data_IF_246876475454
#
_entry.id   IF_246876475454
#
_cell.length_a   1.000
_cell.length_b   1.000
_cell.length_c   1.000
_cell.angle_alpha   90.00
_cell.angle_beta   90.00
_cell.angle_gamma   90.00
#
_symmetry.space_group_name_H-M   'P 1'
#
loop_
_entity.id
_entity.type
_entity.pdbx_description
1 polymer ?
#
# COMPACT_ATOMS: atom_id res chain seq x y z
N UNK A 1 -23.50 -10.44 45.73
CA UNK A 1 -23.28 -11.50 45.80
C UNK A 1 -23.04 -11.28 44.12
N UNK A 2 -24.11 -11.40 43.34
CA UNK A 2 -24.58 -11.35 42.25
C UNK A 2 -23.27 -10.52 41.18
N UNK A 3 -22.79 -9.33 41.54
CA UNK A 3 -22.05 -8.56 40.91
C UNK A 3 -20.63 -8.91 40.41
N UNK A 4 -20.07 -10.06 41.52
CA UNK A 4 -18.70 -10.69 41.23
C UNK A 4 -18.61 -11.79 40.42
N UNK A 5 -19.93 -12.06 39.97
CA UNK A 5 -20.08 -13.68 38.92
C UNK A 5 -20.12 -12.56 37.57
N UNK A 6 -20.87 -11.85 37.22
CA UNK A 6 -20.87 -11.44 36.10
C UNK A 6 -19.61 -11.02 35.64
N UNK A 7 -18.65 -9.94 36.23
CA UNK A 7 -17.24 -9.69 35.79
C UNK A 7 -16.19 -11.12 35.57
N UNK A 8 -16.46 -11.92 36.32
CA UNK A 8 -15.81 -12.86 35.96
C UNK A 8 -16.31 -13.59 34.73
N UNK A 9 -17.16 -14.05 34.34
CA UNK A 9 -18.05 -14.14 33.26
C UNK A 9 -16.98 -13.52 31.92
N UNK A 10 -17.50 -11.89 32.05
CA UNK A 10 -17.19 -11.38 31.33
C UNK A 10 -15.16 -11.31 30.70
N UNK A 11 -14.67 -11.69 31.75
CA UNK A 11 -13.02 -12.07 31.76
C UNK A 11 -13.30 -13.05 30.64
N UNK A 12 -13.59 -13.87 31.31
CA UNK A 12 -13.67 -15.38 30.23
C UNK A 12 -13.70 -15.12 28.80
N UNK A 13 -14.91 -14.53 28.81
CA UNK A 13 -15.61 -14.47 27.44
C UNK A 13 -14.38 -13.19 26.54
N UNK A 14 -13.93 -12.67 27.10
CA UNK A 14 -12.76 -11.68 26.16
C UNK A 14 -11.55 -12.64 26.09
N UNK A 15 -11.01 -13.29 26.72
CA UNK A 15 -10.03 -14.48 26.80
C UNK A 15 -10.50 -15.59 25.79
N UNK A 16 -11.11 -15.69 25.63
CA UNK A 16 -11.55 -17.14 24.28
C UNK A 16 -12.07 -16.03 22.96
N UNK A 17 -12.56 -15.06 22.99
CA UNK A 17 -12.79 -14.43 21.56
C UNK A 17 -11.06 -13.64 21.20
N UNK A 18 -9.78 -13.13 22.29
CA UNK A 18 -8.94 -12.59 21.53
C UNK A 18 -7.96 -14.44 22.06
N UNK A 19 -8.34 -15.70 21.74
CA UNK A 19 -7.62 -16.81 21.48
C UNK A 19 -8.46 -17.21 20.18
N UNK A 20 -9.48 -16.72 19.18
CA UNK A 20 -9.84 -17.34 18.45
C UNK A 20 -8.71 -15.99 17.61
N UNK A 21 -8.87 -14.40 18.10
CA UNK A 21 -8.19 -13.50 17.15
C UNK A 21 -7.29 -13.65 16.64
N UNK A 22 -6.44 -14.35 17.46
CA UNK A 22 -4.64 -14.70 17.48
C UNK A 22 -4.69 -16.31 17.17
N UNK A 23 -5.57 -16.96 16.89
CA UNK A 23 -5.82 -17.62 15.58
C UNK A 23 -6.12 -18.03 14.33
N UNK A 24 -6.36 -16.78 14.15
CA UNK A 24 -7.14 -16.47 12.84
C UNK A 24 -5.71 -16.19 11.55
N UNK A 25 -4.21 -16.16 12.21
CA UNK A 25 -3.25 -16.24 10.95
C UNK A 25 -3.35 -18.01 10.02
N UNK A 26 -3.39 -18.52 11.29
CA UNK A 26 -3.13 -20.14 11.44
C UNK A 26 -4.66 -20.81 10.47
N UNK A 27 -5.43 -20.40 10.65
CA UNK A 27 -6.79 -20.69 9.96
C UNK A 27 -6.73 -20.28 8.62
N UNK A 28 -6.32 -18.99 7.93
CA UNK A 28 -5.87 -18.21 6.73
C UNK A 28 -5.10 -19.04 5.72
N UNK A 29 -3.93 -19.44 6.83
CA UNK A 29 -2.55 -20.11 6.24
C UNK A 29 -2.62 -21.59 5.79
N UNK A 30 -4.16 -22.28 6.89
CA UNK A 30 -4.40 -23.62 6.07
C UNK A 30 -5.28 -23.73 5.29
N UNK A 31 -6.15 -22.92 5.06
CA UNK A 31 -7.20 -22.73 4.02
C UNK A 31 -6.68 -22.68 2.58
N UNK A 32 -5.73 -21.15 2.80
CA UNK A 32 -4.90 -21.26 1.36
C UNK A 32 -3.84 -22.41 0.95
N UNK A 33 -3.50 -22.92 2.09
CA UNK A 33 -2.85 -24.09 1.17
C UNK A 33 -3.38 -25.32 1.24
N UNK A 34 -4.72 -25.21 1.48
CA UNK A 34 -6.22 -26.22 0.59
C UNK A 34 -6.03 -26.25 -0.85
N UNK A 35 -6.57 -24.74 -0.72
CA UNK A 35 -6.93 -24.37 -2.02
C UNK A 35 -5.98 -24.09 -2.96
N UNK A 36 -4.53 -24.07 -2.78
CA UNK A 36 -3.79 -24.15 -3.63
C UNK A 36 -3.15 -25.15 -3.94
N UNK A 37 -3.03 -26.61 -3.12
CA UNK A 37 -3.51 -27.75 -3.73
C UNK A 37 -4.67 -28.15 -4.79
N UNK A 38 -5.65 -28.00 -4.29
CA UNK A 38 -6.93 -27.70 -5.18
C UNK A 38 -7.23 -27.64 -6.79
N UNK A 39 -6.63 -26.53 -7.05
CA UNK A 39 -5.89 -25.63 -8.23
C UNK A 39 -4.97 -26.82 -9.00
N UNK A 40 -3.89 -27.56 -8.05
CA UNK A 40 -2.64 -28.18 -8.79
C UNK A 40 -3.62 -29.61 -9.14
N UNK A 41 -4.77 -30.41 -8.38
CA UNK A 41 -4.90 -31.40 -8.82
C UNK A 41 -6.17 -31.04 -9.83
N UNK A 42 -7.26 -30.20 -10.09
CA UNK A 42 -8.10 -29.77 -11.11
C UNK A 42 -7.43 -28.20 -11.41
N UNK A 43 -7.22 -28.66 -12.98
CA UNK A 43 -6.65 -27.25 -13.77
C UNK A 43 -7.50 -27.12 -14.10
N UNK A 44 -8.81 -25.97 -13.49
CA UNK A 44 -10.07 -25.43 -14.39
C UNK A 44 -9.48 -24.04 -14.11
N UNK A 45 -10.10 -23.07 -15.29
CA UNK A 45 -9.97 -21.79 -15.16
C UNK A 45 -10.78 -21.26 -13.67
N UNK A 46 -11.44 -21.70 -13.29
CA UNK A 46 -12.57 -21.75 -12.19
C UNK A 46 -11.79 -21.67 -10.83
N UNK A 47 -11.20 -23.00 -11.05
CA UNK A 47 -10.43 -23.18 -9.77
C UNK A 47 -8.85 -21.97 -9.29
N UNK A 48 -8.15 -21.50 -10.88
CA UNK A 48 -7.50 -20.62 -10.83
C UNK A 48 -8.04 -18.92 -10.55
N UNK A 49 -9.16 -18.58 -10.50
CA UNK A 49 -9.90 -17.09 -10.49
C UNK A 49 -10.01 -17.16 -9.26
N UNK A 50 -10.82 -18.06 -8.64
CA UNK A 50 -11.56 -18.40 -7.05
C UNK A 50 -9.89 -18.54 -5.90
N UNK A 51 -8.81 -19.18 -6.41
CA UNK A 51 -7.39 -19.23 -5.67
C UNK A 51 -7.30 -17.51 -6.11
N UNK A 52 -6.73 -17.02 -6.39
CA UNK A 52 -6.04 -15.82 -6.82
C UNK A 52 -7.15 -14.95 -6.25
N UNK A 53 -8.11 -14.91 -5.83
CA UNK A 53 -9.57 -13.78 -5.38
C UNK A 53 -8.96 -13.98 -3.46
N UNK A 54 -8.52 -15.36 -3.53
CA UNK A 54 -8.74 -15.88 -1.97
C UNK A 54 -7.45 -15.06 -0.98
N UNK A 55 -6.14 -15.51 -2.85
CA UNK A 55 -4.95 -15.17 -2.13
C UNK A 55 -4.84 -13.31 -1.78
N UNK A 56 -5.27 -12.59 -2.66
CA UNK A 56 -6.14 -11.59 -2.30
C UNK A 56 -6.22 -10.76 -1.20
N UNK A 57 -8.09 -11.78 -0.96
CA UNK A 57 -7.99 -11.17 0.26
C UNK A 57 -7.28 -11.51 1.32
N UNK A 58 -6.46 -12.44 1.47
CA UNK A 58 -5.70 -12.97 2.56
C UNK A 58 -4.72 -11.79 2.62
N UNK A 59 -4.22 -11.31 1.65
CA UNK A 59 -3.24 -10.27 1.50
C UNK A 59 -3.41 -8.77 2.31
N UNK A 60 -4.74 -9.00 1.63
CA UNK A 60 -5.75 -7.25 2.34
C UNK A 60 -5.79 -7.73 3.90
N UNK A 61 -6.71 -8.88 4.61
CA UNK A 61 -6.26 -8.92 5.98
C UNK A 61 -5.32 -9.17 6.44
N UNK A 62 -4.26 -9.37 5.79
CA UNK A 62 -3.14 -9.63 7.03
C UNK A 62 -2.10 -7.98 6.75
N UNK A 63 -2.76 -7.59 5.79
CA UNK A 63 -1.75 -6.08 5.43
C UNK A 63 -3.05 -5.30 6.51
N UNK A 64 -3.87 -5.31 6.32
CA UNK A 64 -5.02 -4.16 7.62
C UNK A 64 -4.46 -4.94 9.09
N UNK A 65 -4.09 -6.23 9.31
CA UNK A 65 -3.51 -6.45 10.56
C UNK A 65 -2.25 -5.51 10.92
N UNK A 66 -1.65 -5.62 9.95
CA UNK A 66 -0.40 -5.26 10.47
C UNK A 66 -1.11 -3.33 10.12
N UNK A 67 -1.19 -2.58 9.28
CA UNK A 67 -1.39 -1.81 10.00
C UNK A 67 -2.08 -1.22 11.28
N UNK A 68 -2.89 -1.61 11.60
CA UNK A 68 -3.88 -1.73 12.96
C UNK A 68 -2.50 -1.62 14.10
N UNK A 69 -1.55 -2.64 13.97
CA UNK A 69 -0.45 -2.91 14.93
C UNK A 69 0.16 -1.78 14.26
N UNK A 70 0.80 -1.50 13.55
CA UNK A 70 1.70 -0.12 13.46
C UNK A 70 1.23 1.24 13.71
N UNK A 71 -0.65 1.75 13.37
CA UNK A 71 -1.24 2.91 14.54
C UNK A 71 -1.46 2.28 15.68
N UNK A 72 -1.45 1.73 16.57
CA UNK A 72 -1.51 1.44 17.69
C UNK A 72 0.02 1.44 18.42
N UNK A 73 1.44 1.37 17.44
CA UNK A 73 2.55 1.59 18.26
C UNK A 73 2.58 2.93 17.86
N UNK A 74 2.54 3.24 16.79
CA UNK A 74 2.13 4.90 16.44
C UNK A 74 1.38 5.44 17.73
N UNK A 75 0.45 5.16 18.10
CA UNK A 75 -0.71 5.79 18.69
C UNK A 75 -0.11 5.79 20.17
N UNK A 76 0.56 4.76 20.78
CA UNK A 76 1.52 4.13 22.01
C UNK A 76 2.37 5.27 21.57
N UNK A 77 3.26 5.87 20.56
CA UNK A 77 4.31 6.91 19.94
C UNK A 77 3.97 8.10 20.58
N UNK A 78 3.04 8.43 19.80
CA UNK A 78 2.16 9.89 19.75
C UNK A 78 1.95 10.13 21.45
N UNK A 79 1.24 9.44 22.35
CA UNK A 79 1.04 9.36 23.68
C UNK A 79 1.92 9.52 24.62
N UNK A 80 3.58 9.07 24.26
CA UNK A 80 4.59 9.00 25.03
C UNK A 80 5.41 10.30 24.67
N UNK A 81 5.29 11.04 23.31
CA UNK A 81 5.54 12.27 22.54
C UNK A 81 5.31 13.19 22.57
N UNK A 82 3.89 13.08 23.29
CA UNK A 82 3.06 14.82 23.84
C UNK A 82 2.30 14.83 21.68
N UNK A 83 2.80 14.43 20.85
CA UNK A 83 2.63 15.19 19.24
C UNK A 83 1.62 15.15 19.13
N UNK A 84 1.20 16.02 18.97
CA UNK A 84 0.26 16.83 18.47
C UNK A 84 -0.68 16.67 16.81
N UNK A 85 -1.72 16.46 16.82
CA UNK A 85 -2.37 15.29 15.46
C UNK A 85 -1.91 15.87 14.18
N UNK A 86 -1.36 17.35 13.82
CA UNK A 86 -1.10 17.92 12.67
C UNK A 86 0.79 17.19 12.61
N UNK A 87 0.95 16.90 13.35
CA UNK A 87 2.99 15.98 13.14
C UNK A 87 2.68 14.91 12.37
N UNK A 88 1.74 14.23 12.75
CA UNK A 88 1.20 12.36 12.58
C UNK A 88 1.11 12.63 10.71
N UNK A 89 -0.27 13.93 10.77
CA UNK A 89 -0.23 13.72 9.14
C UNK A 89 1.14 14.03 8.14
N UNK A 90 1.39 15.42 9.07
CA UNK A 90 2.77 15.70 8.05
C UNK A 90 4.07 14.86 7.62
N UNK A 91 4.22 14.07 9.04
CA UNK A 91 4.76 12.81 9.04
C UNK A 91 4.55 11.83 7.89
N UNK A 92 3.20 11.18 7.81
CA UNK A 92 2.19 9.96 7.07
C UNK A 92 2.47 10.79 5.85
N UNK A 93 2.15 11.97 5.11
CA UNK A 93 2.26 12.85 3.99
C UNK A 93 3.67 12.57 3.33
N UNK A 94 4.66 13.07 4.56
CA UNK A 94 5.95 12.76 3.89
C UNK A 94 6.39 11.35 3.57
N UNK A 95 6.26 10.16 4.40
CA UNK A 95 6.46 9.02 4.05
C UNK A 95 5.72 8.21 3.08
N UNK A 96 4.38 8.92 2.83
CA UNK A 96 3.90 8.34 1.28
C UNK A 96 4.14 9.35 0.32
N UNK A 97 4.78 10.61 0.47
CA UNK A 97 5.54 11.06 -0.58
C UNK A 97 6.91 10.65 -1.28
N UNK A 98 7.72 9.82 0.01
CA UNK A 98 9.35 9.51 0.09
C UNK A 98 8.70 7.73 -0.92
N UNK A 99 7.38 7.07 -0.58
CA UNK A 99 7.11 5.75 -0.69
C UNK A 99 6.76 6.27 -2.03
N UNK A 100 6.00 6.98 -2.76
CA UNK A 100 5.63 7.16 -3.95
C UNK A 100 6.70 7.98 -4.78
N UNK A 101 7.36 8.62 -4.27
CA UNK A 101 8.88 9.49 -4.82
C UNK A 101 9.80 8.14 -5.21
N UNK A 102 9.77 7.19 -4.68
CA UNK A 102 10.78 5.93 -5.33
C UNK A 102 9.81 4.89 -6.20
N UNK A 103 8.75 5.86 -6.87
CA UNK A 103 8.21 5.22 -7.87
C UNK A 103 9.36 4.24 -8.89
N UNK A 104 8.75 3.49 -9.49
CA UNK A 104 9.27 2.11 -10.56
C UNK A 104 8.91 3.14 -11.91
N UNK A 105 8.69 4.06 -12.47
CA UNK A 105 8.66 4.93 -13.25
C UNK A 105 10.61 6.18 -13.40
N UNK A 106 10.57 6.22 -12.59
CA UNK A 106 11.87 6.91 -12.24
C UNK A 106 13.08 5.65 -12.82
N UNK A 107 12.78 4.64 -12.30
CA UNK A 107 13.64 3.50 -12.74
C UNK A 107 13.54 2.94 -13.99
N UNK A 108 12.58 3.33 -14.96
CA UNK A 108 12.26 2.56 -15.76
C UNK A 108 12.95 3.26 -17.18
N UNK A 109 13.49 4.50 -16.66
CA UNK A 109 14.24 5.07 -18.00
C UNK A 109 15.46 4.63 -17.74
N UNK A 110 16.07 4.46 -16.48
CA UNK A 110 17.46 4.24 -16.43
C UNK A 110 17.65 2.81 -16.50
N UNK A 111 16.82 1.57 -16.29
CA UNK A 111 16.60 0.24 -16.76
C UNK A 111 16.67 0.06 -18.33
N UNK A 112 15.69 0.93 -19.01
CA UNK A 112 15.93 0.74 -20.37
C UNK A 112 17.16 1.88 -21.44
N UNK A 113 17.98 2.45 -20.57
CA UNK A 113 19.16 2.74 -21.21
C UNK A 113 19.70 2.04 -20.66
N UNK A 114 20.29 1.68 -19.79
CA UNK A 114 21.36 0.28 -19.42
C UNK A 114 21.38 -1.30 -20.51
N UNK A 115 19.66 -1.11 -20.78
CA UNK A 115 19.22 -2.32 -21.94
C UNK A 115 19.45 -2.08 -23.34
N UNK A 116 19.56 -0.72 -23.43
CA UNK A 116 19.83 -0.44 -25.12
C UNK A 116 21.50 -0.29 -25.56
N UNK A 117 21.94 0.10 -24.82
CA UNK A 117 23.32 0.15 -24.61
C UNK A 117 24.30 -0.88 -24.75
N UNK A 118 23.59 -1.75 -23.48
CA UNK A 118 23.73 -3.54 -24.15
C UNK A 118 23.42 -4.21 -25.05
N UNK A 119 22.41 -3.34 -25.66
CA UNK A 119 22.18 -3.62 -27.39
C UNK A 119 23.06 -3.34 -28.66
N UNK A 120 23.76 -2.25 -28.79
CA UNK A 120 23.99 -1.09 -29.33
C UNK A 120 25.90 -0.87 -29.27
N UNK A 121 26.81 -1.54 -29.33
CA UNK A 121 27.82 -1.50 -29.40
C UNK A 121 28.37 -0.46 -29.90
N UNK A 122 28.61 0.95 -28.98
CA UNK A 122 29.83 2.01 -30.22
C UNK A 122 28.48 3.04 -30.33
N UNK A 123 27.50 2.94 -29.69
CA UNK A 123 26.52 3.87 -29.50
C UNK A 123 25.92 4.97 -28.08
N UNK A 124 26.91 4.43 -27.47
CA UNK A 124 26.58 4.94 -26.03
C UNK A 124 26.31 6.56 -25.83
N UNK A 125 27.10 7.35 -26.80
CA UNK A 125 27.14 8.75 -26.45
C UNK A 125 25.99 9.34 -26.79
N UNK A 126 25.56 8.37 -28.45
CA UNK A 126 23.57 8.96 -28.58
C UNK A 126 22.85 8.67 -27.74
N UNK A 127 23.07 6.96 -27.15
CA UNK A 127 21.99 6.49 -26.42
C UNK A 127 21.36 7.46 -25.27
N UNK A 128 22.80 7.99 -24.27
CA UNK A 128 22.82 8.59 -23.41
C UNK A 128 22.51 10.16 -23.30
N UNK A 129 22.46 10.66 -24.38
CA UNK A 129 21.90 11.99 -25.54
C UNK A 129 20.59 11.80 -25.49
N UNK A 130 20.08 10.83 -26.11
CA UNK A 130 18.53 10.16 -26.53
C UNK A 130 17.96 10.26 -24.70
N UNK A 131 18.35 9.50 -24.06
CA UNK A 131 18.00 9.36 -22.83
C UNK A 131 17.45 10.57 -21.93
N UNK A 132 18.56 11.66 -22.15
CA UNK A 132 18.80 12.68 -21.18
C UNK A 132 17.56 13.30 -21.50
N UNK A 133 17.59 13.69 -23.30
CA UNK A 133 16.44 14.57 -23.79
C UNK A 133 14.74 13.95 -23.44
N UNK A 134 14.85 12.80 -23.42
CA UNK A 134 13.58 12.09 -22.93
C UNK A 134 13.26 12.75 -21.81
N UNK A 135 14.09 12.12 -20.75
CA UNK A 135 14.48 12.49 -19.33
C UNK A 135 13.67 13.99 -18.81
N UNK A 136 14.38 14.91 -19.82
CA UNK A 136 13.93 16.40 -19.75
C UNK A 136 12.52 16.71 -20.09
N UNK A 137 11.82 15.87 -21.14
CA UNK A 137 10.86 16.24 -22.02
C UNK A 137 9.91 15.35 -20.97
N UNK A 138 10.27 14.49 -20.11
CA UNK A 138 8.84 13.86 -19.09
C UNK A 138 8.82 14.55 -17.99
N UNK A 139 10.04 15.03 -17.36
CA UNK A 139 9.72 16.62 -16.89
C UNK A 139 8.91 17.51 -17.25
N UNK A 140 9.20 18.10 -18.05
CA UNK A 140 8.34 19.45 -18.50
C UNK A 140 7.13 18.80 -18.36
N UNK A 141 6.32 17.60 -19.35
CA UNK A 141 5.46 17.29 -19.22
C UNK A 141 4.61 17.00 -17.47
N UNK A 142 5.59 16.63 -16.91
CA UNK A 142 5.01 16.27 -15.02
C UNK A 142 4.88 17.90 -14.91
N UNK A 143 5.81 18.59 -15.17
CA UNK A 143 5.30 20.34 -14.99
C UNK A 143 4.16 20.93 -14.97
N UNK A 144 3.77 20.73 -16.66
CA UNK A 144 2.84 21.16 -16.98
C UNK A 144 1.51 20.14 -16.61
N UNK A 145 1.08 18.90 -16.40
CA UNK A 145 0.67 17.99 -15.53
C UNK A 145 0.15 18.41 -14.48
N UNK A 146 1.29 19.18 -13.27
CA UNK A 146 1.12 19.35 -11.92
C UNK A 146 0.04 20.79 -12.22
N UNK A 147 1.00 21.52 -13.00
CA UNK A 147 0.06 23.24 -13.16
C UNK A 147 -1.58 22.94 -13.56
N UNK A 148 -1.79 22.04 -14.28
CA UNK A 148 -3.28 21.79 -14.76
C UNK A 148 -3.68 21.42 -13.66
N UNK A 149 -3.20 20.28 -12.51
CA UNK A 149 -4.42 19.79 -11.89
C UNK A 149 -4.47 20.98 -10.79
N UNK A 150 -3.17 22.07 -9.90
CA UNK A 150 -3.31 22.86 -9.35
C UNK A 150 -4.75 23.92 -9.74
N UNK A 151 -4.51 24.28 -10.95
CA UNK A 151 -5.78 24.95 -12.08
C UNK A 151 -6.84 24.60 -11.59
N UNK A 152 -7.09 23.47 -11.61
CA UNK A 152 -8.74 22.65 -11.46
C UNK A 152 -9.19 22.11 -10.15
N UNK A 153 -7.80 22.69 -8.74
CA UNK A 153 -8.18 22.39 -7.84
C UNK A 153 -8.75 23.96 -6.77
N UNK A 154 -8.08 24.84 -8.32
CA UNK A 154 -8.44 26.19 -8.01
C UNK A 154 -10.11 26.59 -8.22
N UNK A 155 -10.07 26.15 -9.27
CA UNK A 155 -11.56 26.60 -9.90
C UNK A 155 -12.78 25.37 -9.51
N UNK A 156 -12.15 24.06 -8.72
CA UNK A 156 -13.03 23.19 -7.83
C UNK A 156 -13.57 24.39 -6.51
N UNK A 157 -12.94 25.28 -6.20
CA UNK A 157 -13.20 26.44 -5.31
C UNK A 157 -14.59 27.43 -5.35
N UNK A 158 -14.92 27.49 -6.20
CA UNK A 158 -15.51 28.64 -6.95
C UNK A 158 -17.09 28.58 -6.98
N UNK A 159 -17.50 27.06 -6.92
CA UNK A 159 -19.11 26.51 -7.09
C UNK A 159 -19.95 27.35 -5.76
N UNK A 160 -19.52 28.11 -4.84
CA UNK A 160 -20.22 28.12 -3.85
C UNK A 160 -20.76 29.71 -3.67
N UNK A 161 -21.17 30.20 -4.93
CA UNK A 161 -22.41 31.41 -4.76
C UNK A 161 -23.47 31.25 -5.22
N UNK A 162 -24.64 30.68 -4.63
CA UNK A 162 -25.50 31.27 -5.11
C UNK A 162 -25.90 32.77 -5.09
N UNK A 163 -25.99 33.17 -5.97
CA UNK A 163 -27.02 34.86 -5.88
C UNK A 163 -28.32 34.44 -5.52
#
# INVERSE_FOLDING_TARGET
>A
MLYKASKFSESRQGNYCRKYLISSPLIIRTGLFISCLDSIICPSLISFTTTSFLVFGAVAITWRQYLDALFKLISKLSKRYKITSPALTVLGTFLLLDALSTSVQAQFFQNAETWMSGQFAGADEAIVLSFNVLRGLFILYLGISLVKVIQAARNDEDWVRPV
#
